data_IF_471437642565
#
_entry.id   IF_471437642565
#
_cell.length_a   1.000
_cell.length_b   1.000
_cell.length_c   1.000
_cell.angle_alpha   90.00
_cell.angle_beta   90.00
_cell.angle_gamma   90.00
#
_symmetry.space_group_name_H-M   'P 1'
#
loop_
_entity.id
_entity.type
_entity.pdbx_description
1 polymer ?
#
# COMPACT_ATOMS: atom_id res chain seq x y z
N UNK A 1 -21.89 -5.54 -1.33
CA UNK A 1 -20.55 -5.42 -2.35
C UNK A 1 -19.73 -5.35 -1.65
N UNK A 2 -18.75 -6.74 -2.13
CA UNK A 2 -17.69 -6.49 -1.56
C UNK A 2 -16.56 -6.21 -2.03
N UNK A 3 -15.93 -5.12 -1.01
CA UNK A 3 -15.14 -4.16 -1.16
C UNK A 3 -13.39 -4.81 -1.57
N UNK A 4 -12.65 -4.92 -2.74
CA UNK A 4 -11.28 -5.55 -2.89
C UNK A 4 -10.26 -4.16 -2.55
N UNK A 5 -9.56 -4.89 -1.86
CA UNK A 5 -8.36 -3.20 -1.26
C UNK A 5 -7.10 -4.32 -1.94
N UNK A 6 -6.20 -3.33 -2.40
CA UNK A 6 -4.57 -4.20 -3.24
C UNK A 6 -3.97 -3.43 -2.11
N UNK A 7 -3.47 -4.40 -0.99
CA UNK A 7 -1.90 -3.89 0.12
C UNK A 7 -0.74 -3.62 -0.54
N UNK A 8 -0.13 -2.69 -1.17
CA UNK A 8 1.20 -2.94 -2.06
C UNK A 8 1.89 -2.72 -1.28
N UNK A 9 3.00 -3.71 -1.16
CA UNK A 9 4.24 -3.62 -0.36
C UNK A 9 5.84 -3.86 -1.82
N UNK A 10 6.69 -2.93 -0.81
CA UNK A 10 8.41 -3.80 -1.68
C UNK A 10 8.67 -5.14 -1.01
N UNK A 11 9.07 -6.17 -2.54
CA UNK A 11 9.48 -7.43 -1.53
C UNK A 11 10.94 -6.77 -1.19
N UNK A 12 11.27 -7.13 -0.24
CA UNK A 12 12.64 -7.29 0.52
C UNK A 12 13.55 -8.13 -0.57
N UNK A 13 14.02 -7.19 -1.03
CA UNK A 13 15.32 -8.68 -1.57
C UNK A 13 16.23 -9.18 -0.85
N UNK A 14 16.14 -10.54 -0.34
CA UNK A 14 17.59 -10.90 0.36
C UNK A 14 16.77 -11.40 2.21
N UNK A 15 15.86 -11.46 1.78
CA UNK A 15 15.53 -12.11 3.25
C UNK A 15 14.27 -13.29 3.12
N UNK A 16 14.78 -14.98 3.64
CA UNK A 16 14.16 -15.94 3.27
C UNK A 16 12.88 -16.02 4.08
N UNK A 17 12.56 -14.71 4.47
CA UNK A 17 10.81 -15.00 4.80
C UNK A 17 9.95 -13.92 4.80
N UNK A 18 9.92 -13.80 3.24
CA UNK A 18 8.51 -13.23 2.80
C UNK A 18 7.44 -14.12 3.00
N UNK A 19 7.47 -15.29 3.04
CA UNK A 19 6.50 -15.89 3.75
C UNK A 19 5.55 -15.29 5.32
N UNK A 20 6.91 -15.26 5.92
CA UNK A 20 6.34 -14.84 7.06
C UNK A 20 5.97 -13.11 7.09
N UNK A 21 5.99 -12.17 6.19
CA UNK A 21 6.06 -10.93 6.27
C UNK A 21 4.59 -10.68 5.53
N UNK A 22 4.15 -11.93 4.59
CA UNK A 22 3.34 -11.48 3.75
C UNK A 22 1.78 -12.57 5.42
N UNK A 23 2.56 -13.52 5.81
CA UNK A 23 1.52 -14.22 6.83
C UNK A 23 1.57 -12.64 7.97
N UNK A 24 2.81 -12.17 8.94
CA UNK A 24 1.96 -10.96 9.56
C UNK A 24 1.20 -10.15 8.77
N UNK A 25 1.34 -9.26 7.51
CA UNK A 25 0.44 -8.26 7.01
C UNK A 25 -0.94 -9.13 6.58
N UNK A 26 -0.80 -10.37 6.66
CA UNK A 26 -2.20 -10.85 6.38
C UNK A 26 -2.91 -11.41 7.82
N UNK A 27 -2.03 -11.55 8.86
CA UNK A 27 -2.93 -11.57 10.15
C UNK A 27 -3.05 -10.13 10.73
N UNK A 28 -2.45 -9.08 10.37
CA UNK A 28 -2.78 -8.03 10.96
C UNK A 28 -4.29 -7.11 10.14
N UNK A 29 -3.87 -6.95 8.70
CA UNK A 29 -5.39 -6.91 8.04
C UNK A 29 -6.37 -7.81 8.24
N UNK A 30 -6.97 -9.15 8.67
CA UNK A 30 -7.77 -9.85 9.42
C UNK A 30 -8.46 -9.18 9.92
N UNK A 31 -7.42 -8.68 10.89
CA UNK A 31 -8.29 -7.78 12.39
C UNK A 31 -8.61 -6.78 12.44
N UNK A 32 -8.19 -5.95 11.12
CA UNK A 32 -8.36 -4.44 11.20
C UNK A 32 -9.83 -4.18 10.19
N UNK A 33 -10.39 -5.34 8.80
CA UNK A 33 -10.79 -5.04 7.77
C UNK A 33 -12.33 -5.75 8.23
N UNK A 34 -13.27 -4.78 7.39
CA UNK A 34 -15.16 -4.86 7.70
C UNK A 34 -14.87 -5.90 7.07
N UNK A 35 -16.16 -6.96 7.55
CA UNK A 35 -16.28 -8.37 6.77
C UNK A 35 -16.63 -8.31 5.85
N UNK A 36 -16.98 -6.92 4.46
CA UNK A 36 -17.37 -6.46 3.40
C UNK A 36 -16.17 -6.53 2.46
N UNK A 37 -14.94 -6.62 3.71
CA UNK A 37 -13.71 -6.31 2.25
C UNK A 37 -13.01 -7.29 1.95
N UNK A 38 -12.44 -7.37 1.19
CA UNK A 38 -11.19 -8.31 1.10
C UNK A 38 -9.76 -7.20 0.56
N UNK A 39 -8.83 -8.27 1.78
CA UNK A 39 -7.45 -7.44 1.74
C UNK A 39 -6.74 -8.22 0.44
N UNK A 40 -6.05 -7.88 -0.88
CA UNK A 40 -4.49 -8.86 -1.20
C UNK A 40 -3.99 -8.51 -0.92
N UNK A 41 -2.59 -8.69 -0.46
CA UNK A 41 -1.08 -8.36 -0.41
C UNK A 41 -0.58 -8.70 -1.80
N UNK A 42 -0.21 -7.28 -2.28
CA UNK A 42 0.40 -7.58 -3.73
C UNK A 42 1.74 -6.52 -3.46
N UNK A 43 2.79 -7.60 -4.16
CA UNK A 43 4.19 -7.18 -4.09
C UNK A 43 5.07 -6.45 -4.93
N UNK A 44 5.70 -5.48 -5.17
CA UNK A 44 6.39 -4.74 -5.90
C UNK A 44 7.64 -6.13 -6.42
N UNK A 45 7.49 -6.54 -7.77
CA UNK A 45 8.75 -7.14 -8.35
C UNK A 45 10.32 -6.17 -7.67
N UNK A 46 10.64 -7.20 -7.03
CA UNK A 46 12.49 -7.03 -6.48
C UNK A 46 12.78 -6.54 -7.53
N UNK A 47 13.03 -6.99 -8.67
CA UNK A 47 13.65 -6.03 -9.86
C UNK A 47 13.67 -4.14 -10.03
N UNK A 48 12.63 -3.95 -9.87
CA UNK A 48 12.17 -2.77 -9.51
C UNK A 48 12.40 -1.93 -8.67
N UNK A 49 12.68 -2.26 -7.42
CA UNK A 49 12.70 -1.79 -6.46
C UNK A 49 13.70 -2.35 -5.15
N UNK A 50 15.06 -1.67 -4.56
CA UNK A 50 15.52 -2.15 -3.40
C UNK A 50 14.98 -0.88 -2.48
N UNK A 51 14.37 -1.74 -1.69
CA UNK A 51 13.15 -1.20 -0.33
C UNK A 51 14.32 -0.64 0.60
N UNK A 52 15.66 -1.28 0.72
CA UNK A 52 16.94 -1.08 1.64
C UNK A 52 17.17 0.26 1.59
N UNK A 53 17.41 0.66 0.16
CA UNK A 53 18.17 1.92 -0.35
C UNK A 53 17.06 3.24 -0.30
N UNK A 54 15.72 2.69 -0.49
CA UNK A 54 14.63 3.81 -0.96
C UNK A 54 14.50 4.72 0.40
N UNK A 55 14.18 3.78 1.53
CA UNK A 55 14.34 5.20 3.06
C UNK A 55 15.30 5.76 3.09
N UNK A 56 16.89 5.70 2.53
CA UNK A 56 17.93 5.86 2.77
C UNK A 56 18.67 6.89 2.22
N UNK A 57 18.04 7.09 1.02
CA UNK A 57 18.74 7.74 -0.28
C UNK A 57 17.47 7.86 -1.48
N UNK A 58 17.52 9.38 -1.87
CA UNK A 58 16.52 10.29 -2.27
C UNK A 58 16.23 9.19 -4.08
N UNK A 59 17.59 9.25 -4.56
CA UNK A 59 17.42 8.64 -5.76
C UNK A 59 16.33 7.25 -5.75
N UNK A 60 16.27 6.18 -5.15
CA UNK A 60 15.81 4.90 -5.26
C UNK A 60 14.67 5.62 -4.58
N UNK A 61 14.44 6.10 -4.01
CA UNK A 61 12.71 6.48 -3.55
C UNK A 61 11.68 7.48 -5.06
N UNK A 62 12.67 8.24 -5.53
CA UNK A 62 12.25 8.78 -6.96
C UNK A 62 12.00 7.61 -8.12
N UNK A 63 12.77 7.07 -7.84
CA UNK A 63 12.92 5.67 -9.05
C UNK A 63 11.33 4.54 -8.65
N UNK A 64 11.48 4.18 -6.79
CA UNK A 64 10.23 3.50 -6.59
C UNK A 64 9.19 4.21 -6.78
N UNK A 65 8.73 5.54 -6.53
CA UNK A 65 7.97 6.00 -7.01
C UNK A 65 7.17 5.52 -8.48
N UNK A 66 7.67 5.52 -9.26
CA UNK A 66 7.24 5.06 -10.56
C UNK A 66 6.39 4.01 -10.36
N UNK A 67 7.17 2.93 -9.79
CA UNK A 67 6.93 1.20 -9.93
C UNK A 67 5.80 1.17 -8.84
N UNK A 68 5.28 1.87 -7.72
CA UNK A 68 4.42 2.29 -7.00
C UNK A 68 3.02 2.49 -7.48
N UNK A 69 3.41 3.62 -8.44
CA UNK A 69 2.13 4.52 -9.10
C UNK A 69 1.52 3.01 -10.41
N UNK A 70 2.63 2.35 -11.09
CA UNK A 70 2.22 1.39 -11.73
C UNK A 70 1.69 0.39 -11.46
N UNK A 71 1.71 -0.17 -10.19
CA UNK A 71 1.57 -1.56 -9.25
C UNK A 71 0.02 -1.44 -8.81
N UNK A 72 0.09 0.53 -8.41
CA UNK A 72 -1.49 0.60 -8.62
C UNK A 72 -2.53 0.69 -9.15
N UNK A 73 -2.03 1.47 -10.47
CA UNK A 73 -2.85 1.35 -11.61
C UNK A 73 -3.11 -0.07 -12.33
N UNK A 74 -2.43 -1.11 -11.55
CA UNK A 74 -2.37 -2.29 -12.56
C UNK A 74 -3.70 -3.20 -11.66
N UNK A 75 -3.45 -2.89 -9.55
CA UNK A 75 -4.56 -3.09 -9.45
C UNK A 75 -5.82 -2.87 -9.79
N UNK A 76 -6.19 -1.62 -9.91
CA UNK A 76 -7.39 -0.62 -10.80
C UNK A 76 -7.77 -1.52 -11.92
N UNK A 77 -6.79 -1.81 -12.67
CA UNK A 77 -6.86 -2.97 -14.20
C UNK A 77 -7.38 -4.25 -13.77
N UNK A 78 -7.07 -4.66 -12.81
CA UNK A 78 -7.58 -5.89 -12.15
C UNK A 78 -8.89 -5.99 -11.07
N UNK A 79 -9.39 -4.96 -11.24
CA UNK A 79 -10.64 -4.81 -10.72
C UNK A 79 -10.40 -4.53 -9.20
N UNK A 80 -9.35 -3.80 -8.45
CA UNK A 80 -9.60 -3.71 -7.04
C UNK A 80 -10.27 -2.19 -7.29
N UNK A 81 -11.32 -1.94 -5.50
CA UNK A 81 -11.83 -0.29 -5.80
C UNK A 81 -10.66 0.06 -5.08
N UNK A 82 -9.86 0.07 -4.06
CA UNK A 82 -8.62 1.13 -3.77
C UNK A 82 -7.42 -0.07 -3.25
N UNK A 83 -6.41 1.12 -3.46
CA UNK A 83 -4.95 0.28 -3.07
C UNK A 83 -4.13 1.18 -1.71
N UNK A 84 -3.91 0.48 -1.13
CA UNK A 84 -3.22 0.96 0.09
C UNK A 84 -1.18 0.36 -0.01
N UNK A 85 -0.94 1.52 0.35
CA UNK A 85 0.70 1.69 0.23
C UNK A 85 1.74 1.43 1.26
N UNK A 86 2.24 0.06 1.22
CA UNK A 86 3.40 -0.12 2.51
C UNK A 86 4.10 0.86 2.16
N UNK A 87 4.79 2.59 2.03
CA UNK A 87 5.80 3.05 1.31
C UNK A 87 5.81 4.01 2.66
N UNK A 88 6.55 3.66 3.52
CA UNK A 88 7.07 4.94 4.47
C UNK A 88 7.97 6.37 3.75
N UNK A 89 6.99 6.94 2.82
CA UNK A 89 7.06 8.48 1.85
C UNK A 89 6.40 8.45 0.72
N UNK A 90 6.09 9.59 0.86
CA UNK A 90 5.20 10.28 0.23
C UNK A 90 5.33 10.11 -1.34
N UNK A 91 6.65 9.52 -1.90
CA UNK A 91 7.50 9.74 -3.41
C UNK A 91 6.54 8.66 -4.17
N UNK A 92 5.64 7.88 -3.89
CA UNK A 92 5.39 7.51 -5.14
C UNK A 92 3.48 7.41 -4.85
N UNK A 93 2.95 7.95 -3.68
CA UNK A 93 1.60 7.59 -3.24
C UNK A 93 0.69 9.12 -3.98
N UNK A 94 1.33 10.41 -4.66
CA UNK A 94 0.94 11.65 -5.00
C UNK A 94 0.97 11.10 -6.46
N UNK A 95 2.02 10.47 -6.90
CA UNK A 95 1.76 9.86 -8.75
C UNK A 95 0.61 8.88 -8.64
N UNK A 96 0.71 7.70 -7.68
CA UNK A 96 -0.55 6.58 -7.84
C UNK A 96 -1.81 7.32 -7.91
N UNK A 97 -2.31 8.19 -7.30
CA UNK A 97 -3.20 9.41 -7.00
C UNK A 97 -3.59 10.04 -8.39
N UNK A 98 -2.69 10.49 -8.85
CA UNK A 98 -2.69 10.98 -9.82
C UNK A 98 -2.73 9.99 -11.51
N UNK A 99 -2.41 8.80 -11.21
CA UNK A 99 -2.35 7.76 -12.26
C UNK A 99 -3.33 7.13 -12.34
N UNK A 100 -4.19 7.00 -10.75
CA UNK A 100 -5.23 6.07 -10.96
C UNK A 100 -6.97 6.73 -10.72
N UNK A 101 -8.12 6.22 -10.92
CA UNK A 101 -9.11 6.18 -10.72
C UNK A 101 -9.69 5.97 -8.81
N UNK A 102 -8.97 4.58 -8.71
CA UNK A 102 -9.63 4.37 -7.62
C UNK A 102 -8.49 4.73 -5.93
N UNK A 103 -9.31 5.39 -5.20
CA UNK A 103 -8.89 5.74 -4.04
C UNK A 103 -7.38 5.40 -3.37
N UNK A 104 -6.34 5.95 -3.27
CA UNK A 104 -4.85 5.77 -2.96
C UNK A 104 -4.88 6.05 -2.00
N UNK A 105 -4.41 5.03 -0.71
CA UNK A 105 -3.57 6.21 0.76
C UNK A 105 -2.56 5.07 0.90
N UNK A 106 -1.31 5.60 1.77
CA UNK A 106 -0.30 5.06 2.53
C UNK A 106 -0.41 5.41 3.93
N UNK A 107 0.79 4.18 4.22
CA UNK A 107 0.51 3.79 5.35
C UNK A 107 0.79 4.66 6.66
N UNK A 108 1.42 5.76 6.01
CA UNK A 108 1.26 7.04 7.22
C UNK A 108 0.46 7.70 7.36
N UNK A 109 -0.56 7.50 6.40
CA UNK A 109 -2.01 8.28 6.01
C UNK A 109 -3.24 7.73 6.29
N UNK A 110 -2.72 6.19 6.70
CA UNK A 110 -3.92 5.27 7.13
C UNK A 110 -4.35 5.61 8.50
N UNK A 111 -2.86 5.44 9.39
CA UNK A 111 -3.66 5.82 10.53
C UNK A 111 -3.71 7.51 10.66
N UNK A 112 -3.32 8.11 10.19
CA UNK A 112 -3.92 9.71 10.09
C UNK A 112 -5.38 9.99 9.52
N UNK A 113 -5.85 9.40 8.68
CA UNK A 113 -7.18 9.13 8.62
C UNK A 113 -7.75 8.31 9.22
N UNK A 114 -7.25 7.15 9.99
CA UNK A 114 -8.44 6.73 10.45
C UNK A 114 -8.33 7.50 11.82
N UNK A 115 -7.80 7.57 12.35
CA UNK A 115 -7.55 9.28 13.56
C UNK A 115 -8.36 10.06 13.56
N UNK A 116 -8.86 10.98 11.99
CA UNK A 116 -9.25 12.11 11.91
C UNK A 116 -10.89 11.80 11.44
N UNK A 117 -11.14 10.48 11.18
CA UNK A 117 -12.70 9.47 10.79
C UNK A 117 -13.26 9.59 12.32
N UNK A 118 -12.38 8.78 13.28
CA UNK A 118 -12.67 8.60 14.41
C UNK A 118 -12.75 10.47 15.31
N UNK A 119 -12.00 10.79 14.88
CA UNK A 119 -12.06 12.52 15.58
C UNK A 119 -13.78 12.55 15.12
N UNK A 120 -13.56 13.10 13.66
CA UNK A 120 -14.93 12.95 13.69
C UNK A 120 -16.60 12.36 13.50
N UNK A 121 -16.66 11.42 13.87
CA UNK A 121 -17.55 10.54 14.86
C UNK A 121 -17.79 10.61 16.29
N UNK A 122 -16.86 11.57 16.78
CA UNK A 122 -16.84 11.78 18.16
C UNK A 122 -17.32 13.23 18.45
N UNK A 123 -17.37 14.15 16.88
CA UNK A 123 -17.83 15.06 16.79
C UNK A 123 -19.68 15.51 16.41
N UNK A 124 -20.30 14.42 15.90
CA UNK A 124 -21.14 14.00 16.10
C UNK A 124 -22.15 13.34 16.89
#
# INVERSE_FOLDING_TARGET
MDIKIAAIGFMPEVIPEISKITEVWNEVFSKVTSSDTEVDTLWLDPKYGDMYFSCKYSYFGVRNAFFIADRALQAEREGYDAAALSAFSEWGVRQALMACNIPVTDGVRAPIFSGLHQYKLFLL
#
